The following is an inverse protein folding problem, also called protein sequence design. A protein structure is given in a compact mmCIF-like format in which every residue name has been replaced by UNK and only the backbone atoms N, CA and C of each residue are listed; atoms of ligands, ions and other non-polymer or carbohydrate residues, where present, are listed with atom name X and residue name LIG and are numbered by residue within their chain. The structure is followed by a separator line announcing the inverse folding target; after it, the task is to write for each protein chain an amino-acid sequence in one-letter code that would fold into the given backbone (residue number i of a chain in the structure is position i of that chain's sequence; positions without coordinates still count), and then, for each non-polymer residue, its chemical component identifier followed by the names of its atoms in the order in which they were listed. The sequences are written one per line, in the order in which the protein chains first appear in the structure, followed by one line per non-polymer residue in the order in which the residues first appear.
data_IF_638166673815
#
_entry.id   IF_638166673815
#
_cell.length_a   1.000
_cell.length_b   1.000
_cell.length_c   1.000
_cell.angle_alpha   90.00
_cell.angle_beta   90.00
_cell.angle_gamma   90.00
#
_symmetry.space_group_name_H-M   'P 1'
#
loop_
_entity.id
_entity.type
_entity.pdbx_description
1 polymer ?
#
# COMPACT_ATOMS: atom_id res chain seq x y z
N UNK A 1 27.54 -20.24 21.21
CA UNK A 1 27.94 -19.74 19.93
C UNK A 1 27.30 -19.96 18.41
N UNK A 2 26.10 -21.21 19.10
CA UNK A 2 25.49 -21.53 17.72
C UNK A 2 24.14 -20.35 17.68
N UNK A 3 23.33 -20.35 18.84
CA UNK A 3 22.42 -19.38 18.95
C UNK A 3 22.67 -18.07 18.25
N UNK A 4 23.40 -17.03 18.73
CA UNK A 4 23.57 -16.17 17.94
C UNK A 4 24.20 -15.74 16.28
N UNK A 5 24.52 -17.24 15.80
CA UNK A 5 24.22 -17.15 14.22
C UNK A 5 23.10 -17.85 13.93
N UNK A 6 22.37 -18.25 14.55
CA UNK A 6 20.94 -18.34 13.88
C UNK A 6 20.12 -17.10 13.75
N UNK A 7 20.09 -15.99 14.76
CA UNK A 7 19.25 -15.00 14.70
C UNK A 7 19.80 -14.16 14.01
N UNK A 8 21.11 -13.90 13.48
CA UNK A 8 21.62 -13.40 12.63
C UNK A 8 20.97 -13.72 11.12
N UNK A 9 20.96 -15.16 10.69
CA UNK A 9 20.25 -15.75 9.69
C UNK A 9 19.24 -15.68 9.69
N UNK A 10 18.47 -15.66 10.35
CA UNK A 10 16.89 -15.25 10.18
C UNK A 10 16.60 -13.83 9.97
N UNK A 11 17.71 -12.83 10.75
CA UNK A 11 17.24 -11.38 10.57
C UNK A 11 17.61 -10.96 8.92
N UNK A 12 18.44 -11.65 8.58
CA UNK A 12 19.22 -11.19 6.84
C UNK A 12 18.31 -12.06 5.92
N UNK A 13 17.41 -13.16 6.51
CA UNK A 13 16.52 -13.41 5.48
C UNK A 13 15.38 -12.83 5.68
N UNK A 14 14.86 -12.00 6.82
CA UNK A 14 13.67 -11.21 7.07
C UNK A 14 13.69 -9.82 5.92
N UNK A 15 15.43 -9.38 6.28
CA UNK A 15 15.45 -8.60 5.82
C UNK A 15 15.28 -8.66 3.79
N UNK A 16 16.01 -9.56 3.52
CA UNK A 16 15.79 -10.15 2.24
C UNK A 16 14.58 -10.31 1.75
N UNK A 17 13.72 -10.45 2.61
CA UNK A 17 12.46 -10.89 2.36
C UNK A 17 11.53 -9.59 2.01
N UNK A 18 11.61 -8.51 2.69
CA UNK A 18 11.28 -7.30 2.61
C UNK A 18 11.90 -6.41 1.54
N UNK A 19 13.06 -7.20 1.25
CA UNK A 19 13.61 -6.02 -0.15
C UNK A 19 12.91 -6.59 -1.41
N UNK A 20 13.14 -8.16 -1.62
CA UNK A 20 12.52 -8.45 -2.77
C UNK A 20 10.89 -8.45 -2.98
N UNK A 21 9.40 -7.92 -1.46
CA UNK A 21 8.71 -7.62 -1.53
C UNK A 21 8.93 -6.03 -1.95
N UNK A 22 9.21 -5.28 -1.53
CA UNK A 22 9.72 -3.68 -2.09
C UNK A 22 10.12 -3.17 -3.20
N UNK A 23 11.09 -4.37 -3.77
CA UNK A 23 11.51 -4.47 -5.35
C UNK A 23 10.18 -4.81 -6.29
N UNK A 24 8.99 -5.68 -5.73
CA UNK A 24 8.17 -5.59 -6.78
C UNK A 24 6.83 -5.03 -6.53
N UNK A 25 6.85 -4.52 -5.24
CA UNK A 25 5.71 -3.45 -5.01
C UNK A 25 6.08 -1.81 -5.32
N UNK A 26 6.98 -1.63 -4.89
CA UNK A 26 7.74 0.09 -5.06
C UNK A 26 7.40 0.52 -6.29
N UNK A 27 7.65 -0.18 -7.66
CA UNK A 27 7.29 0.38 -8.97
C UNK A 27 5.87 0.52 -9.14
N UNK A 28 5.33 -0.52 -8.57
CA UNK A 28 3.96 -0.57 -8.74
C UNK A 28 3.08 0.50 -8.59
N UNK A 29 3.53 0.70 -7.18
CA UNK A 29 3.11 2.20 -6.00
C UNK A 29 3.17 3.42 -6.61
N UNK A 30 4.73 3.44 -7.31
CA UNK A 30 5.34 4.68 -8.02
C UNK A 30 4.44 5.10 -8.87
N UNK A 31 4.07 4.11 -10.02
CA UNK A 31 2.84 4.46 -11.08
C UNK A 31 1.54 4.81 -10.74
N UNK A 32 0.86 5.16 -9.41
CA UNK A 32 -0.37 5.36 -8.79
C UNK A 32 0.06 7.02 -8.84
N UNK A 33 -1.56 8.04 -9.09
CA UNK A 33 -0.69 9.29 -8.90
C UNK A 33 -0.57 9.49 -7.25
N UNK A 34 -0.46 10.88 -7.71
CA UNK A 34 -0.77 11.15 -5.18
C UNK A 34 -1.99 10.71 -4.67
N UNK A 35 -3.19 11.51 -5.79
CA UNK A 35 -4.51 11.01 -4.81
C UNK A 35 -4.61 9.58 -5.14
N UNK A 36 -4.21 8.83 -6.05
CA UNK A 36 -4.58 7.44 -5.93
C UNK A 36 -3.60 6.23 -4.28
N UNK A 37 -2.87 7.06 -4.54
CA UNK A 37 -2.13 6.47 -3.43
C UNK A 37 -2.83 7.28 -2.02
N UNK A 38 -3.23 8.36 -1.95
CA UNK A 38 -3.41 9.12 -0.32
C UNK A 38 -4.30 8.34 -0.27
N UNK A 39 -5.69 8.51 -1.17
CA UNK A 39 -6.93 7.26 -1.01
C UNK A 39 -6.64 5.85 -0.59
N UNK A 40 -5.67 5.12 -0.48
CA UNK A 40 -5.40 3.75 -0.60
C UNK A 40 -4.61 3.86 0.71
N UNK A 41 -3.75 5.03 0.95
CA UNK A 41 -3.06 4.99 2.15
C UNK A 41 -4.12 5.04 3.75
N UNK A 42 -5.23 6.17 3.41
CA UNK A 42 -6.44 6.60 3.96
C UNK A 42 -7.37 4.80 4.21
N UNK A 43 -7.33 4.12 3.34
CA UNK A 43 -8.43 2.67 3.44
C UNK A 43 -7.45 1.50 4.24
N UNK A 44 -6.26 1.66 3.65
CA UNK A 44 -4.99 0.66 4.22
C UNK A 44 -4.00 0.89 5.11
N UNK A 45 -3.74 1.82 5.69
CA UNK A 45 -2.43 2.06 6.43
C UNK A 45 -2.93 2.58 7.96
N UNK A 46 -4.09 3.20 7.62
CA UNK A 46 -4.80 3.78 9.03
C UNK A 46 -5.06 5.34 9.01
N UNK A 47 -6.00 5.53 8.66
CA UNK A 47 -6.51 6.90 9.04
C UNK A 47 -6.83 7.24 10.37
N UNK A 48 -6.19 8.45 10.86
CA UNK A 48 -6.74 8.60 12.08
C UNK A 48 -8.93 8.48 12.04
N UNK A 49 -9.60 7.84 12.18
CA UNK A 49 -10.75 8.08 12.12
C UNK A 49 -10.92 7.21 11.01
N UNK A 50 -12.19 7.41 10.40
CA UNK A 50 -13.11 7.08 9.28
C UNK A 50 -12.16 7.74 7.51
N UNK A 51 -11.52 6.36 6.95
CA UNK A 51 -10.58 6.69 5.84
C UNK A 51 -11.60 7.57 4.84
N UNK A 52 -13.06 7.05 4.65
CA UNK A 52 -13.70 7.44 3.85
C UNK A 52 -13.97 9.12 4.07
N UNK A 53 -14.14 9.09 5.07
CA UNK A 53 -14.68 10.49 5.83
C UNK A 53 -13.18 11.73 5.24
N UNK A 54 -12.39 10.86 5.63
CA UNK A 54 -10.70 12.34 5.56
C UNK A 54 -10.64 12.06 3.13
N UNK A 55 -10.91 10.71 3.19
CA UNK A 55 -11.28 11.01 1.42
C UNK A 55 -12.61 11.91 1.08
N UNK A 56 -13.76 11.84 1.89
CA UNK A 56 -14.60 12.83 0.79
C UNK A 56 -14.35 14.37 1.47
N UNK A 57 -13.18 14.65 2.47
CA UNK A 57 -12.83 15.88 2.95
C UNK A 57 -11.92 16.46 1.92
N UNK A 58 -10.96 15.86 2.40
CA UNK A 58 -9.88 16.15 1.14
C UNK A 58 -10.26 16.42 -0.27
N UNK A 59 -11.27 15.72 -1.05
CA UNK A 59 -11.64 15.92 -2.45
C UNK A 59 -12.76 16.60 -2.66
N UNK A 60 -13.46 16.85 -1.36
CA UNK A 60 -14.72 17.43 -1.38
C UNK A 60 -15.94 17.03 -2.31
N UNK A 61 -15.89 15.72 -1.81
CA UNK A 61 -16.98 14.49 -2.71
C UNK A 61 -17.83 13.87 -1.77
N UNK A 62 -18.71 13.00 -2.10
CA UNK A 62 -20.02 12.20 -1.77
C UNK A 62 -19.06 10.66 -1.42
N UNK A 63 -19.81 10.24 -0.45
CA UNK A 63 -19.19 8.68 0.04
C UNK A 63 -19.05 7.51 -0.99
N UNK A 64 -20.13 7.64 -1.97
CA UNK A 64 -20.28 6.85 -2.89
C UNK A 64 -18.86 7.11 -4.32
N UNK A 65 -18.68 8.06 -3.96
CA UNK A 65 -17.35 8.53 -5.15
C UNK A 65 -16.20 8.61 -4.53
N UNK A 66 -16.10 8.83 -3.11
CA UNK A 66 -14.61 8.14 -2.04
C UNK A 66 -14.78 6.30 -2.48
N UNK A 67 -16.02 6.08 -2.34
CA UNK A 67 -15.59 4.34 -2.58
C UNK A 67 -15.02 4.21 -3.83
N UNK A 68 -15.54 4.67 -5.16
CA UNK A 68 -15.33 4.48 -6.40
C UNK A 68 -14.38 5.21 -6.84
N UNK A 69 -13.70 5.96 -6.35
CA UNK A 69 -12.15 6.05 -6.33
C UNK A 69 -11.11 5.03 -6.12
N UNK A 70 -11.32 4.43 -4.26
CA UNK A 70 -10.65 3.38 -3.54
C UNK A 70 -10.62 2.51 -5.00
N UNK A 71 -12.08 2.11 -5.50
CA UNK A 71 -12.14 0.62 -5.89
C UNK A 71 -11.11 0.81 -7.29
N UNK A 72 -11.39 2.23 -8.18
CA UNK A 72 -9.92 2.48 -9.25
C UNK A 72 -8.68 2.29 -9.27
N UNK A 73 -8.57 2.68 -7.92
CA UNK A 73 -6.69 3.07 -7.74
C UNK A 73 -6.65 1.60 -7.50
N UNK A 74 -7.23 0.95 -6.55
CA UNK A 74 -7.29 -0.68 -5.99
C UNK A 74 -6.84 -1.53 -7.50
N UNK A 75 -8.04 -1.45 -8.39
CA UNK A 75 -7.89 -2.03 -9.37
C UNK A 75 -6.64 -1.88 -10.25
N UNK A 76 -6.09 -0.32 -10.83
CA UNK A 76 -4.99 0.20 -11.11
C UNK A 76 -3.56 -0.55 -10.11
N UNK A 77 -3.37 -0.41 -9.24
CA UNK A 77 -2.56 -1.10 -8.49
C UNK A 77 -2.47 -2.97 -8.91
N UNK A 78 -3.56 -3.16 -8.67
CA UNK A 78 -3.52 -4.83 -9.08
C UNK A 78 -3.21 -5.11 -10.11
N UNK A 79 -3.51 -4.28 -11.12
CA UNK A 79 -2.62 -4.68 -12.49
C UNK A 79 -1.72 -4.51 -12.62
N UNK A 80 -0.87 -3.63 -12.24
CA UNK A 80 0.93 -3.05 -11.97
C UNK A 80 1.11 -4.40 -11.26
N UNK A 81 1.07 -4.71 -10.42
CA UNK A 81 1.69 -6.35 -9.16
C UNK A 81 1.53 -7.34 -10.07
N UNK A 82 0.29 -7.91 -10.72
CA UNK A 82 -0.10 -9.09 -11.35
C UNK A 82 -0.27 -9.19 -12.79
N UNK A 83 -0.18 -8.60 -13.49
CA UNK A 83 -0.63 -8.07 -14.89
C UNK A 83 -2.02 -8.70 -14.70
N UNK A 84 -2.91 -8.83 -15.89
CA UNK A 84 -4.55 -8.84 -16.15
C UNK A 84 -4.20 -10.56 -15.86
#
# INVERSE_FOLDING_TARGET
MAEGMDEISVLRERYREAVEFMAWFGPAWAELTEDERYVLECFYMGADGSAVSAVCERFQIERNSAYRRKNRALSKLSVMLYGK
#
